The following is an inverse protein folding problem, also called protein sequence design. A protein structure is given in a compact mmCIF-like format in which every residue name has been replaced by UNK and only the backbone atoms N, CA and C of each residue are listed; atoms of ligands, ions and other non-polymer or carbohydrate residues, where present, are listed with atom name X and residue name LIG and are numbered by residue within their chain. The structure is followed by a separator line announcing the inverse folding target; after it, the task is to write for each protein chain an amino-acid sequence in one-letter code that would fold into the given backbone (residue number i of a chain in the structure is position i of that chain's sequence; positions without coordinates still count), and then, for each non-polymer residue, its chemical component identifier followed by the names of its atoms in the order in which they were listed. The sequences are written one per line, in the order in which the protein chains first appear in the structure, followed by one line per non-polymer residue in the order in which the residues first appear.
data_IF_332761861536
#
_entry.id   IF_332761861536
#
_cell.length_a   1.000
_cell.length_b   1.000
_cell.length_c   1.000
_cell.angle_alpha   90.00
_cell.angle_beta   90.00
_cell.angle_gamma   90.00
#
_symmetry.space_group_name_H-M   'P 1'
#
loop_
_entity.id
_entity.type
_entity.pdbx_description
1 polymer ?
#
# COMPACT_ATOMS: atom_id res chain seq x y z
N UNK A 1 -2.60 2.56 23.37
CA UNK A 1 -2.60 1.28 22.07
C UNK A 1 -3.71 0.70 22.15
N UNK A 2 -4.53 0.39 21.10
CA UNK A 2 -5.55 -0.54 21.13
C UNK A 2 -5.39 -1.54 20.05
N UNK A 3 -5.96 -3.06 20.67
CA UNK A 3 -5.80 -4.01 20.33
C UNK A 3 -7.68 -4.73 20.07
N UNK A 4 -8.01 -5.25 18.89
CA UNK A 4 -9.15 -5.65 18.50
C UNK A 4 -8.78 -6.80 18.53
N UNK A 5 -9.26 -8.11 19.19
CA UNK A 5 -9.26 -9.17 18.60
C UNK A 5 -10.66 -10.29 19.08
N UNK A 6 -10.66 -10.94 17.82
CA UNK A 6 -12.17 -11.80 17.71
C UNK A 6 -12.41 -11.71 16.32
N UNK A 7 -13.03 -12.56 15.85
CA UNK A 7 -13.44 -12.42 14.43
C UNK A 7 -14.86 -11.50 13.98
N UNK A 8 -15.98 -11.23 15.05
CA UNK A 8 -16.76 -11.02 14.75
C UNK A 8 -16.56 -8.98 14.53
N UNK A 9 -15.78 -8.62 15.11
CA UNK A 9 -14.93 -6.96 14.56
C UNK A 9 -14.87 -6.61 13.09
N UNK A 10 -14.47 -8.14 12.42
CA UNK A 10 -14.62 -7.96 10.99
C UNK A 10 -15.81 -8.42 9.82
N UNK A 11 -16.42 -9.45 10.42
CA UNK A 11 -17.72 -10.05 9.68
C UNK A 11 -18.97 -9.59 10.21
N UNK A 12 -19.22 -9.08 11.23
CA UNK A 12 -20.44 -8.50 11.81
C UNK A 12 -20.72 -7.17 11.72
N UNK A 13 -21.69 -6.36 11.11
CA UNK A 13 -22.15 -4.90 10.84
C UNK A 13 -22.16 -3.99 12.29
N UNK A 14 -22.53 -4.69 13.20
CA UNK A 14 -22.80 -3.98 14.24
C UNK A 14 -21.36 -3.93 14.84
N UNK A 15 -20.61 -4.99 15.11
CA UNK A 15 -19.24 -5.57 15.60
C UNK A 15 -18.56 -4.21 15.44
N UNK A 16 -18.58 -4.21 13.64
CA UNK A 16 -17.84 -3.30 13.02
C UNK A 16 -18.03 -1.24 13.31
N UNK A 17 -19.07 -0.85 13.41
CA UNK A 17 -19.88 -0.03 13.84
C UNK A 17 -19.09 0.45 15.27
N UNK A 18 -19.46 -0.41 16.39
CA UNK A 18 -18.91 -0.56 17.73
C UNK A 18 -17.02 -0.29 17.75
N UNK A 19 -16.28 -1.19 17.06
CA UNK A 19 -15.26 -0.77 16.35
C UNK A 19 -14.80 0.31 16.08
N UNK A 20 -15.32 0.91 15.04
CA UNK A 20 -14.87 2.22 14.79
C UNK A 20 -15.53 3.16 15.76
N UNK A 21 -16.23 3.32 16.25
CA UNK A 21 -16.67 4.21 17.75
C UNK A 21 -15.89 3.96 18.80
N UNK A 22 -15.22 2.54 19.26
CA UNK A 22 -14.47 2.46 20.05
C UNK A 22 -12.74 3.50 19.71
N UNK A 23 -12.02 3.25 18.78
CA UNK A 23 -11.23 3.81 17.51
C UNK A 23 -11.29 5.59 17.90
N UNK A 24 -12.61 5.97 17.38
CA UNK A 24 -12.86 7.30 17.46
C UNK A 24 -12.57 7.84 18.99
N UNK A 25 -13.24 7.08 19.90
CA UNK A 25 -13.34 7.49 21.62
C UNK A 25 -11.99 7.49 21.97
N UNK A 26 -10.81 6.22 21.86
CA UNK A 26 -9.61 6.05 22.51
C UNK A 26 -8.77 6.46 22.09
N UNK A 27 -8.34 6.97 20.56
CA UNK A 27 -7.29 7.59 20.08
C UNK A 27 -7.01 8.59 19.93
N UNK A 28 -7.58 9.18 20.74
CA UNK A 28 -6.85 11.21 21.11
C UNK A 28 -6.73 11.61 20.15
N UNK A 29 -5.74 12.77 19.70
CA UNK A 29 -4.76 13.60 18.87
C UNK A 29 -4.47 13.03 17.75
N UNK A 30 -4.29 12.98 16.39
CA UNK A 30 -3.44 12.51 15.53
C UNK A 30 -2.44 13.16 15.62
N UNK A 31 -1.03 12.80 16.00
CA UNK A 31 0.28 13.65 16.06
C UNK A 31 0.62 12.38 14.95
N UNK A 32 1.84 13.19 14.15
CA UNK A 32 2.51 12.37 13.35
C UNK A 32 4.03 11.52 13.30
N UNK A 33 4.59 11.72 15.20
CA UNK A 33 5.54 11.05 15.62
C UNK A 33 5.06 10.71 16.90
N UNK A 34 5.19 9.69 17.64
CA UNK A 34 4.92 9.12 18.96
C UNK A 34 6.19 8.70 19.53
N UNK A 35 6.62 9.13 20.84
CA UNK A 35 7.73 8.70 21.93
C UNK A 35 7.88 6.94 21.60
N UNK A 36 8.89 6.31 21.82
CA UNK A 36 8.74 4.92 22.69
C UNK A 36 8.27 5.17 24.27
N UNK A 37 8.72 5.85 24.92
CA UNK A 37 7.79 6.33 26.54
C UNK A 37 6.77 6.81 26.39
N UNK A 38 6.25 7.08 25.75
CA UNK A 38 4.76 7.21 25.83
C UNK A 38 3.86 6.37 25.44
N UNK A 39 4.33 4.84 25.37
CA UNK A 39 3.78 3.42 24.75
C UNK A 39 3.50 3.01 25.69
N UNK A 40 2.56 3.54 26.98
CA UNK A 40 2.20 2.68 28.27
C UNK A 40 1.21 2.23 28.30
N UNK A 41 0.46 2.52 27.84
CA UNK A 41 -1.20 2.22 27.89
C UNK A 41 -1.27 1.16 26.46
N UNK A 42 -2.16 -0.23 26.78
CA UNK A 42 -3.44 -0.64 26.11
C UNK A 42 -4.60 -1.08 26.21
N UNK A 43 -5.16 -0.56 25.62
CA UNK A 43 -6.70 -1.33 25.83
C UNK A 43 -7.23 -1.97 24.87
N UNK A 44 -7.37 -3.30 25.52
CA UNK A 44 -7.73 -4.46 24.64
C UNK A 44 -8.92 -5.10 24.68
N UNK A 45 -9.85 -4.90 23.33
CA UNK A 45 -11.15 -5.13 23.32
C UNK A 45 -11.31 -7.02 22.57
N UNK A 46 -11.52 -7.59 23.71
CA UNK A 46 -11.89 -9.15 22.53
C UNK A 46 -13.26 -9.50 22.94
N UNK A 47 -13.48 -9.75 21.25
CA UNK A 47 -15.29 -10.10 21.53
C UNK A 47 -15.15 -11.86 21.19
N UNK A 48 -16.18 -12.53 21.98
CA UNK A 48 -16.19 -14.10 22.23
C UNK A 48 -17.53 -14.06 22.68
N UNK A 49 -18.25 -14.70 22.01
CA UNK A 49 -19.62 -15.64 22.35
C UNK A 49 -20.67 -14.25 22.67
N UNK A 50 -20.25 -13.28 21.72
CA UNK A 50 -21.67 -12.37 21.49
C UNK A 50 -21.61 -11.06 22.69
N UNK A 51 -19.92 -11.25 23.15
CA UNK A 51 -19.68 -10.29 24.78
C UNK A 51 -18.53 -9.52 24.37
N UNK A 52 -18.31 -8.91 24.64
CA UNK A 52 -17.10 -7.79 25.10
C UNK A 52 -16.53 -7.65 25.76
N UNK A 53 -15.47 -7.99 25.96
CA UNK A 53 -14.28 -7.73 27.26
C UNK A 53 -13.01 -6.92 26.78
N UNK A 54 -13.58 -5.92 27.25
CA UNK A 54 -12.61 -4.55 27.25
C UNK A 54 -11.43 -5.05 28.46
N UNK A 55 -10.42 -5.05 28.38
CA UNK A 55 -9.40 -4.82 29.51
C UNK A 55 -8.13 -3.61 29.35
N UNK A 56 -7.73 -3.73 30.02
CA UNK A 56 -6.53 -2.46 30.64
C UNK A 56 -5.43 -2.49 30.89
N UNK A 57 -4.11 -2.97 30.32
CA UNK A 57 -2.68 -3.18 30.34
C UNK A 57 -1.85 -1.65 30.25
N UNK A 58 -0.98 -2.39 31.39
CA UNK A 58 0.60 -1.22 31.55
C UNK A 58 1.48 -2.16 30.35
N UNK A 59 2.06 -1.34 29.74
CA UNK A 59 3.42 -2.26 29.05
C UNK A 59 4.39 -2.09 29.85
N UNK A 60 5.52 -2.75 30.09
CA UNK A 60 6.43 -2.93 30.78
C UNK A 60 7.26 -3.28 29.47
N UNK A 61 8.71 -2.69 29.50
CA UNK A 61 9.64 -2.59 28.20
C UNK A 61 10.86 -3.69 28.76
N UNK A 62 10.97 -5.00 28.79
CA UNK A 62 12.18 -5.85 29.41
C UNK A 62 13.20 -5.87 28.63
N UNK A 63 14.53 -5.94 29.23
CA UNK A 63 15.81 -6.14 28.04
C UNK A 63 15.49 -7.60 27.37
N UNK A 64 15.68 -7.37 26.22
CA UNK A 64 15.78 -8.64 25.45
C UNK A 64 16.61 -9.22 24.72
N UNK A 65 18.22 -8.45 24.49
CA UNK A 65 19.22 -8.63 24.02
C UNK A 65 19.30 -7.93 22.18
N UNK A 66 17.76 -8.04 21.85
CA UNK A 66 18.30 -7.59 20.29
C UNK A 66 17.62 -6.20 20.49
N UNK A 67 17.24 -5.39 19.49
CA UNK A 67 16.66 -4.13 19.00
C UNK A 67 15.30 -3.87 19.55
N UNK A 68 14.14 -4.69 19.98
CA UNK A 68 13.19 -5.00 20.01
C UNK A 68 13.09 -5.37 20.99
N UNK A 69 12.29 -4.40 22.45
CA UNK A 69 12.08 -4.85 23.54
C UNK A 69 11.32 -6.37 23.77
N UNK A 70 11.73 -6.84 24.79
CA UNK A 70 10.86 -8.09 25.38
C UNK A 70 9.24 -7.26 26.32
N UNK A 71 8.17 -7.32 25.46
CA UNK A 71 6.75 -6.50 26.13
C UNK A 71 6.44 -7.35 27.13
N UNK A 72 6.52 -7.17 28.48
CA UNK A 72 4.99 -8.32 29.16
C UNK A 72 4.35 -7.20 29.53
N UNK A 73 3.06 -7.34 30.14
CA UNK A 73 1.77 -7.00 30.23
C UNK A 73 1.55 -6.62 31.75
N UNK A 74 0.69 -5.60 32.14
CA UNK A 74 0.25 -5.65 33.73
C UNK A 74 -0.73 -5.20 33.49
N UNK A 75 -1.77 -5.83 34.23
CA UNK A 75 -2.95 -5.47 34.45
C UNK A 75 -3.30 -3.97 35.34
N UNK A 76 -3.93 -3.02 34.68
CA UNK A 76 -4.01 -1.92 36.05
C UNK A 76 -5.57 -1.57 35.80
N UNK A 77 -5.93 -2.27 35.24
CA UNK A 77 -7.59 -1.95 35.19
C UNK A 77 -8.09 -0.56 34.36
N UNK A 78 -9.68 0.01 33.65
CA UNK A 78 -10.45 -0.64 34.47
C UNK A 78 -11.04 -2.02 33.61
N UNK A 79 -11.35 -3.26 34.10
CA UNK A 79 -11.66 -4.51 33.57
C UNK A 79 -13.35 -4.06 33.34
N UNK A 80 -14.31 -4.43 31.66
CA UNK A 80 -15.66 -4.07 31.21
C UNK A 80 -16.14 -5.40 30.57
N UNK A 81 -17.14 -5.88 31.00
CA UNK A 81 -17.80 -6.62 30.34
C UNK A 81 -19.01 -6.65 29.57
N UNK A 82 -18.91 -6.14 28.30
CA UNK A 82 -20.19 -5.58 27.72
C UNK A 82 -21.10 -6.65 26.75
N UNK A 83 -21.76 -6.26 26.73
CA UNK A 83 -23.17 -7.26 25.97
C UNK A 83 -23.98 -6.06 25.17
N UNK A 84 -23.84 -6.48 23.79
CA UNK A 84 -24.33 -5.70 22.90
C UNK A 84 -26.23 -5.69 23.10
N UNK A 85 -27.08 -4.61 23.30
CA UNK A 85 -28.40 -4.90 23.30
C UNK A 85 -29.09 -4.04 22.55
N UNK A 86 -29.41 -3.25 22.46
CA UNK A 86 -30.24 -2.48 21.68
C UNK A 86 -29.08 -1.43 20.69
N UNK A 87 -29.60 -1.83 19.41
CA UNK A 87 -28.78 -1.23 18.03
C UNK A 87 -29.53 -0.39 17.52
N UNK A 88 -29.04 1.23 17.49
CA UNK A 88 -29.77 1.91 16.24
C UNK A 88 -28.61 2.44 15.39
N UNK A 89 -28.40 1.45 14.21
CA UNK A 89 -27.06 2.09 13.29
C UNK A 89 -27.83 2.41 12.28
N UNK A 90 -26.88 4.10 11.88
CA UNK A 90 -27.61 5.02 10.49
C UNK A 90 -27.44 4.04 9.34
N UNK A 91 -28.27 4.84 8.45
CA UNK A 91 -28.34 4.49 7.12
C UNK A 91 -27.05 4.68 6.53
N UNK A 92 -27.18 3.65 5.30
CA UNK A 92 -26.04 3.58 4.63
C UNK A 92 -25.23 5.35 3.93
N UNK A 93 -26.37 5.51 3.22
CA UNK A 93 -25.66 6.92 2.88
C UNK A 93 -25.73 7.83 3.70
N UNK A 94 -26.05 8.11 5.20
CA UNK A 94 -25.70 8.71 6.01
C UNK A 94 -24.03 8.26 6.15
N UNK A 95 -23.92 7.13 6.70
CA UNK A 95 -22.73 6.77 6.71
C UNK A 95 -21.71 7.31 5.63
N UNK A 96 -21.71 6.81 4.69
CA UNK A 96 -20.72 7.32 3.46
C UNK A 96 -20.68 8.92 3.06
N UNK A 97 -21.91 9.72 3.87
CA UNK A 97 -21.54 11.02 4.21
C UNK A 97 -20.65 11.60 4.58
N UNK A 98 -20.79 10.79 6.29
CA UNK A 98 -19.86 11.30 7.40
C UNK A 98 -18.60 10.70 7.22
N UNK A 99 -18.20 9.41 6.17
CA UNK A 99 -16.74 9.36 5.71
C UNK A 99 -16.09 10.58 4.27
N UNK A 100 -16.83 10.81 4.30
CA UNK A 100 -16.47 11.54 3.03
C UNK A 100 -15.19 12.64 3.59
N UNK A 101 -13.63 12.25 3.19
CA UNK A 101 -12.78 13.22 3.29
C UNK A 101 -12.53 13.72 2.51
N UNK A 102 -12.52 15.09 2.97
CA UNK A 102 -12.27 16.36 1.67
C UNK A 102 -10.83 16.15 0.86
N UNK A 103 -11.60 16.64 -0.43
CA UNK A 103 -10.36 16.59 -1.62
C UNK A 103 -9.36 17.51 -1.94
N UNK A 104 -8.87 18.39 -0.55
CA UNK A 104 -8.22 19.18 -0.64
C UNK A 104 -6.88 18.36 0.48
N UNK A 105 -7.72 17.65 1.17
CA UNK A 105 -6.48 16.57 1.95
C UNK A 105 -6.25 15.45 1.17
N UNK A 106 -6.94 14.59 -0.04
CA UNK A 106 -6.47 13.83 -0.67
C UNK A 106 -6.16 14.70 -2.06
N UNK A 107 -4.53 14.79 -2.26
CA UNK A 107 -4.13 15.55 -3.62
C UNK A 107 -4.21 14.21 -4.42
N UNK A 108 -4.63 14.34 -5.90
CA UNK A 108 -5.03 13.55 -6.59
C UNK A 108 -3.60 13.28 -7.33
N UNK A 109 -3.37 11.93 -7.21
CA UNK A 109 -2.05 11.50 -8.37
C UNK A 109 -2.31 12.12 -9.49
N UNK A 110 -1.22 13.08 -10.55
CA UNK A 110 -1.71 13.45 -11.89
C UNK A 110 -0.44 12.21 -12.44
N UNK A 111 -1.27 11.30 -13.29
CA UNK A 111 -0.37 10.15 -14.13
C UNK A 111 0.61 11.16 -14.62
N UNK A 112 2.22 10.34 -14.69
CA UNK A 112 3.38 10.70 -15.78
C UNK A 112 3.97 12.14 -14.98
N UNK A 113 3.19 12.26 -13.97
CA UNK A 113 3.73 13.24 -13.09
C UNK A 113 4.44 13.20 -11.60
N UNK A 114 5.63 13.67 -11.38
CA UNK A 114 6.60 13.18 -9.67
C UNK A 114 7.26 14.36 -9.62
N UNK A 115 7.29 14.18 -8.45
CA UNK A 115 8.09 15.40 -7.52
C UNK A 115 9.35 14.91 -6.85
N UNK A 116 10.59 15.61 -6.99
CA UNK A 116 11.60 15.56 -7.03
C UNK A 116 11.84 16.03 -5.29
N UNK A 117 12.92 15.31 -4.46
CA UNK A 117 12.85 15.59 -2.90
C UNK A 117 13.21 17.54 -2.70
N UNK A 118 13.65 17.74 -3.70
CA UNK A 118 14.02 19.41 -3.88
C UNK A 118 12.81 20.18 -4.51
N UNK A 119 11.15 19.10 -4.66
CA UNK A 119 10.18 19.88 -5.14
C UNK A 119 10.03 19.82 -6.46
N UNK A 120 11.23 19.91 -7.29
CA UNK A 120 11.22 19.81 -9.02
C UNK A 120 9.81 19.04 -9.31
N UNK A 121 9.32 19.35 -10.37
CA UNK A 121 8.38 18.38 -11.16
C UNK A 121 9.32 17.83 -12.40
N UNK A 122 8.53 16.79 -12.35
CA UNK A 122 9.62 15.91 -13.22
C UNK A 122 8.11 15.34 -13.98
N UNK A 123 8.56 15.20 -15.34
CA UNK A 123 7.52 14.31 -16.32
C UNK A 123 7.71 13.29 -16.73
N UNK A 124 7.68 12.24 -17.17
CA UNK A 124 7.63 10.81 -17.44
C UNK A 124 7.34 10.77 -18.97
N UNK A 125 8.04 11.11 -19.91
CA UNK A 125 7.80 10.06 -21.41
C UNK A 125 8.51 8.83 -21.69
N UNK A 126 6.83 8.50 -22.17
CA UNK A 126 6.85 6.58 -22.25
C UNK A 126 7.05 6.64 -23.85
N UNK A 127 8.23 6.73 -24.56
CA UNK A 127 8.06 6.49 -25.86
C UNK A 127 8.10 4.86 -26.21
N UNK A 128 6.84 4.77 -27.20
CA UNK A 128 7.24 3.66 -27.70
C UNK A 128 8.41 3.03 -28.18
N UNK A 129 8.07 1.93 -28.40
CA UNK A 129 9.30 0.91 -29.63
C UNK A 129 9.63 0.96 -31.02
N UNK A 130 10.04 1.90 -31.31
CA UNK A 130 10.07 2.24 -32.79
C UNK A 130 10.89 1.09 -33.59
N UNK A 131 9.85 0.63 -34.52
CA UNK A 131 10.35 -0.43 -35.39
C UNK A 131 10.53 -0.03 -36.84
N UNK A 132 11.74 -0.07 -37.20
CA UNK A 132 12.23 0.29 -38.45
C UNK A 132 12.23 -0.58 -39.57
N UNK A 133 11.96 -2.00 -39.20
CA UNK A 133 11.78 -2.80 -40.10
C UNK A 133 10.93 -2.61 -41.61
N UNK A 134 9.79 -1.66 -40.97
CA UNK A 134 9.11 -1.23 -41.69
C UNK A 134 9.79 0.12 -43.08
N UNK A 135 10.42 0.89 -42.37
CA UNK A 135 11.19 2.05 -43.01
C UNK A 135 11.62 1.65 -44.41
N UNK A 136 10.97 1.68 -45.16
CA UNK A 136 11.84 1.79 -46.74
C UNK A 136 12.31 3.19 -47.29
N UNK A 137 14.06 2.69 -46.79
CA UNK A 137 15.06 4.10 -47.62
C UNK A 137 14.41 4.63 -48.79
N UNK A 138 14.89 5.95 -49.36
CA UNK A 138 14.34 6.23 -50.99
C UNK A 138 15.50 5.32 -51.55
N UNK A 139 14.79 4.67 -52.80
CA UNK A 139 15.72 4.07 -53.96
C UNK A 139 16.48 4.98 -54.38
N UNK A 140 17.79 5.23 -54.16
CA UNK A 140 18.63 6.24 -54.78
C UNK A 140 18.86 5.19 -56.05
N UNK A 141 18.88 6.10 -57.43
CA UNK A 141 19.74 5.50 -58.61
C UNK A 141 21.15 4.46 -58.48
N UNK A 142 22.05 5.18 -56.95
CA UNK A 142 23.40 4.43 -57.06
C UNK A 142 22.98 3.34 -55.96
N UNK A 143 22.38 3.23 -55.63
CA UNK A 143 21.60 1.98 -54.77
C UNK A 143 20.89 0.64 -55.35
N UNK A 144 20.35 0.75 -56.88
CA UNK A 144 20.01 0.09 -57.07
C UNK A 144 20.74 -1.14 -58.07
N UNK A 145 20.75 -2.16 -57.53
CA UNK A 145 21.69 -3.06 -58.69
C UNK A 145 20.88 -3.24 -59.82
N UNK A 146 22.23 -2.66 -60.98
CA UNK A 146 22.09 -2.87 -62.17
C UNK A 146 21.77 -4.50 -62.83
N UNK A 147 20.86 -4.22 -63.63
CA UNK A 147 20.56 -6.03 -64.42
C UNK A 147 22.03 -6.08 -65.21
N UNK A 148 23.01 -5.77 -65.33
CA UNK A 148 24.17 -6.00 -65.62
C UNK A 148 26.20 -6.00 -65.71
N UNK A 149 26.41 -7.00 -65.51
CA UNK A 149 27.71 -7.45 -64.89
C UNK A 149 27.66 -7.26 -63.03
N UNK A 150 27.41 -9.15 -63.17
CA UNK A 150 28.28 -9.56 -62.06
C UNK A 150 29.27 -9.98 -62.67
N UNK A 151 30.43 -9.40 -62.67
CA UNK A 151 31.61 -10.21 -62.75
C UNK A 151 32.14 -10.81 -60.63
N UNK A 152 31.88 -12.53 -61.17
CA UNK A 152 32.04 -13.49 -59.65
C UNK A 152 32.82 -12.79 -59.35
N UNK A 153 32.87 -12.23 -57.59
CA UNK A 153 34.27 -12.70 -56.75
C UNK A 153 33.50 -13.04 -55.62
N UNK A 154 33.71 -14.22 -55.05
CA UNK A 154 33.67 -14.89 -54.04
C UNK A 154 32.58 -14.95 -52.95
N UNK A 155 32.73 -16.35 -51.93
CA UNK A 155 32.04 -16.85 -50.75
C UNK A 155 32.42 -15.91 -49.61
N UNK A 156 31.67 -16.23 -48.72
CA UNK A 156 31.97 -15.49 -47.43
C UNK A 156 31.26 -14.95 -46.32
N UNK A 157 30.26 -16.65 -46.13
CA UNK A 157 28.62 -15.83 -46.02
C UNK A 157 28.57 -16.97 -44.65
N UNK A 158 29.00 -17.89 -44.06
CA UNK A 158 28.60 -18.58 -42.60
C UNK A 158 27.56 -17.87 -41.47
N UNK A 159 26.12 -18.12 -41.52
CA UNK A 159 25.42 -17.57 -40.32
C UNK A 159 25.82 -17.97 -38.95
N UNK A 160 26.56 -17.02 -38.50
CA UNK A 160 26.66 -16.69 -36.92
C UNK A 160 25.48 -17.10 -36.00
N UNK A 161 25.84 -18.09 -35.63
CA UNK A 161 24.50 -18.80 -34.57
C UNK A 161 24.94 -17.62 -33.45
N UNK A 162 23.49 -17.22 -33.00
CA UNK A 162 23.32 -16.59 -31.79
C UNK A 162 22.90 -17.37 -31.00
N UNK A 163 23.78 -17.66 -29.76
CA UNK A 163 23.09 -18.62 -28.59
C UNK A 163 21.88 -17.83 -28.08
N UNK A 164 20.88 -18.65 -27.57
CA UNK A 164 19.85 -18.25 -26.54
C UNK A 164 20.53 -18.14 -25.19
N UNK A 165 20.71 -17.15 -24.49
CA UNK A 165 20.86 -16.84 -23.07
C UNK A 165 19.57 -16.64 -22.17
N UNK A 166 19.27 -17.57 -21.80
CA UNK A 166 17.78 -17.40 -20.66
C UNK A 166 18.97 -17.09 -19.46
N UNK A 167 18.32 -15.93 -18.48
CA UNK A 167 18.28 -15.52 -17.34
C UNK A 167 18.17 -13.90 -16.84
#
# INVERSE_FOLDING_TARGET
MLVFAGEAFDTDNEHKRLKSLLIDFFRGPTVPAVRLAGLEHVLHFTAIDGKIYMRSYRCLLKKSGCRTPRIELDKIGPSFDFVLRRTHLASDDLYKLAHKQPKALKPKKKKNISHDVFGTKLGRVHMQKQDLSKLQTRKMKGLRKRRGDVVAEEQGGQPSKVAKVES
#
